data_IF_384870933610
#
_entry.id   IF_384870933610
#
_cell.length_a   1.000
_cell.length_b   1.000
_cell.length_c   1.000
_cell.angle_alpha   90.00
_cell.angle_beta   90.00
_cell.angle_gamma   90.00
#
_symmetry.space_group_name_H-M   'P 1'
#
loop_
_entity.id
_entity.type
_entity.pdbx_description
1 polymer ?
#
# COMPACT_ATOMS: atom_id res chain seq x y z
N UNK A 1 1.06 16.54 -10.81
CA UNK A 1 0.33 15.65 -9.31
C UNK A 1 0.86 15.25 -7.95
N UNK A 2 2.24 16.16 -7.19
CA UNK A 2 2.23 16.58 -5.65
C UNK A 2 1.31 17.25 -5.45
N UNK A 3 0.50 18.61 -6.41
CA UNK A 3 -0.25 19.61 -5.84
C UNK A 3 -1.64 18.59 -4.91
N UNK A 4 -1.84 17.60 -6.11
CA UNK A 4 -3.50 16.84 -6.30
C UNK A 4 -3.35 15.95 -4.65
N UNK A 5 -1.89 15.10 -4.62
CA UNK A 5 -1.79 14.22 -3.68
C UNK A 5 -1.82 14.78 -2.43
N UNK A 6 -1.50 16.12 -2.49
CA UNK A 6 -1.54 17.22 -1.22
C UNK A 6 -3.01 17.34 -0.68
N UNK A 7 -3.64 18.14 -1.73
CA UNK A 7 -5.14 18.30 -1.59
C UNK A 7 -5.98 17.02 -1.08
N UNK A 8 -5.40 15.41 -1.62
CA UNK A 8 -6.62 14.43 -1.02
C UNK A 8 -5.92 14.26 0.33
N UNK A 9 -4.98 14.29 0.13
CA UNK A 9 -4.60 13.80 1.93
C UNK A 9 -4.71 14.57 2.80
N UNK A 10 -4.53 15.99 2.55
CA UNK A 10 -5.03 17.14 3.21
C UNK A 10 -6.65 17.05 3.61
N UNK A 11 -7.46 16.85 2.53
CA UNK A 11 -9.15 16.55 2.71
C UNK A 11 -9.11 15.51 3.74
N UNK A 12 -8.39 13.79 3.35
CA UNK A 12 -8.95 13.43 4.42
C UNK A 12 -8.04 13.42 6.03
N UNK A 13 -6.91 14.26 6.08
CA UNK A 13 -6.33 14.48 7.35
C UNK A 13 -5.93 13.07 8.24
N UNK A 14 -6.50 13.25 9.28
CA UNK A 14 -6.35 11.49 10.55
C UNK A 14 -6.82 10.90 9.73
N UNK A 15 -7.95 11.01 8.90
CA UNK A 15 -8.47 9.37 8.70
C UNK A 15 -7.66 8.81 7.23
N UNK A 16 -6.71 9.65 6.79
CA UNK A 16 -6.24 9.20 5.59
C UNK A 16 -5.36 7.67 5.72
N UNK A 17 -4.31 7.87 7.38
CA UNK A 17 -4.01 6.68 7.91
C UNK A 17 -5.17 5.68 8.27
N UNK A 18 -5.89 5.75 8.54
CA UNK A 18 -6.95 4.91 9.06
C UNK A 18 -7.18 3.88 7.71
N UNK A 19 -7.49 4.82 6.81
CA UNK A 19 -7.65 4.20 5.39
C UNK A 19 -6.78 3.19 5.06
N UNK A 20 -5.50 3.87 4.92
CA UNK A 20 -4.08 2.72 4.57
C UNK A 20 -4.43 1.62 5.10
N UNK A 21 -4.56 1.45 6.56
CA UNK A 21 -4.66 0.27 7.38
C UNK A 21 -5.72 -0.28 7.00
N UNK A 22 -6.79 -0.18 6.66
CA UNK A 22 -8.30 -0.56 6.15
C UNK A 22 -7.84 -1.22 5.32
N UNK A 23 -7.17 -0.85 4.26
CA UNK A 23 -6.86 -1.32 2.70
C UNK A 23 -5.99 -2.40 2.77
N UNK A 24 -4.79 -2.23 3.73
CA UNK A 24 -4.15 -3.31 4.07
C UNK A 24 -4.23 -4.18 4.90
N UNK A 25 -5.35 -4.36 6.15
CA UNK A 25 -5.90 -5.55 6.46
C UNK A 25 -6.85 -5.96 5.95
N UNK A 26 -7.63 -5.32 5.39
CA UNK A 26 -8.54 -5.72 4.30
C UNK A 26 -7.84 -6.72 2.76
N UNK A 27 -6.84 -6.04 2.16
CA UNK A 27 -5.81 -7.07 1.72
C UNK A 27 -5.56 -8.34 1.85
N UNK A 28 -5.08 -8.32 3.32
CA UNK A 28 -4.52 -9.33 3.74
C UNK A 28 -5.44 -10.44 4.45
N UNK A 29 -6.48 -9.78 4.93
CA UNK A 29 -7.20 -10.90 5.85
C UNK A 29 -8.49 -10.94 4.74
N UNK A 30 -8.62 -10.86 4.11
CA UNK A 30 -10.38 -11.21 3.08
C UNK A 30 -9.98 -12.56 2.54
N UNK A 31 -8.75 -12.41 1.64
CA UNK A 31 -8.36 -14.01 0.67
C UNK A 31 -8.67 -15.16 2.05
N UNK A 32 -8.37 -14.78 3.25
CA UNK A 32 -8.78 -15.91 4.25
C UNK A 32 -10.30 -16.40 4.26
N UNK A 33 -10.83 -15.42 3.93
CA UNK A 33 -12.57 -15.30 4.42
C UNK A 33 -13.52 -15.89 3.22
N UNK A 34 -12.53 -15.51 2.36
CA UNK A 34 -13.26 -15.16 0.97
C UNK A 34 -12.46 -14.80 -0.64
N UNK A 35 -12.33 -16.18 -0.93
CA UNK A 35 -10.85 -16.99 -1.78
C UNK A 35 -11.77 -16.19 -3.02
N UNK A 36 -11.41 -14.78 -3.46
CA UNK A 36 -11.68 -14.51 -4.74
C UNK A 36 -10.25 -14.25 -4.78
N UNK A 37 -9.57 -14.23 -6.36
CA UNK A 37 -8.47 -13.49 -6.95
C UNK A 37 -8.89 -11.77 -7.48
N UNK A 38 -10.34 -11.69 -7.72
CA UNK A 38 -10.49 -10.88 -8.83
C UNK A 38 -10.27 -9.71 -7.23
N UNK A 39 -10.92 -9.72 -6.24
CA UNK A 39 -11.01 -9.37 -4.82
C UNK A 39 -9.87 -9.19 -4.24
N UNK A 40 -8.95 -9.52 -4.23
CA UNK A 40 -7.46 -9.78 -3.79
C UNK A 40 -6.57 -8.87 -4.58
N UNK A 41 -6.06 -8.82 -5.80
CA UNK A 41 -6.18 -8.30 -7.00
C UNK A 41 -6.97 -6.55 -6.99
N UNK A 42 -7.86 -6.51 -6.47
CA UNK A 42 -8.79 -4.83 -6.51
C UNK A 42 -7.99 -4.43 -5.54
N UNK A 43 -7.93 -5.33 -4.10
CA UNK A 43 -7.84 -4.38 -3.12
C UNK A 43 -6.22 -4.07 -2.94
N UNK A 44 -5.60 -5.16 -3.49
CA UNK A 44 -4.04 -4.76 -3.71
C UNK A 44 -3.94 -3.28 -4.70
N UNK A 45 -4.55 -3.44 -5.67
CA UNK A 45 -4.56 -1.94 -7.24
C UNK A 45 -5.08 -0.98 -5.59
N UNK A 46 -5.98 -0.87 -4.88
CA UNK A 46 -6.33 0.30 -4.39
C UNK A 46 -5.03 0.64 -3.31
N UNK A 47 -4.47 -0.26 -2.87
CA UNK A 47 -3.29 -0.09 -1.63
C UNK A 47 -1.88 0.36 -2.41
N UNK A 48 -1.60 -0.33 -3.26
CA UNK A 48 -0.82 0.51 -4.48
C UNK A 48 -0.88 1.76 -4.51
N UNK A 49 -2.37 2.05 -4.85
CA UNK A 49 -2.90 3.83 -5.34
C UNK A 49 -2.78 4.56 -3.26
N UNK A 50 -3.23 3.89 -3.16
CA UNK A 50 -2.96 4.92 -2.04
C UNK A 50 -1.90 4.96 -1.39
N UNK A 51 -0.87 4.25 -1.12
CA UNK A 51 0.54 4.02 -1.05
C UNK A 51 1.55 5.40 -1.98
N UNK A 52 1.31 5.11 -3.35
CA UNK A 52 1.91 5.80 -4.25
C UNK A 52 1.14 7.27 -3.98
N UNK A 53 0.02 7.71 -3.46
CA UNK A 53 -0.27 8.74 -3.22
C UNK A 53 0.42 9.49 -1.87
N UNK A 54 0.11 8.51 -0.81
CA UNK A 54 1.12 9.08 0.23
C UNK A 54 2.41 9.27 0.30
N UNK A 55 3.41 8.10 -0.15
CA UNK A 55 4.50 8.54 -0.75
C UNK A 55 4.94 9.78 -1.45
N UNK A 56 4.37 10.43 -2.30
CA UNK A 56 4.56 11.67 -3.06
C UNK A 56 3.98 12.76 -2.20
N UNK A 57 3.43 12.38 -1.23
CA UNK A 57 3.12 13.40 -0.22
C UNK A 57 3.94 13.47 0.64
N UNK A 58 4.78 11.98 1.48
CA UNK A 58 5.69 12.73 1.92
C UNK A 58 7.23 12.54 1.52
N UNK A 59 7.45 12.73 0.47
CA UNK A 59 8.47 13.36 -0.60
C UNK A 59 9.45 12.46 -0.69
N UNK A 60 8.78 10.97 -0.51
CA UNK A 60 9.71 9.91 -0.51
C UNK A 60 11.02 9.58 -1.59
N UNK A 61 11.96 9.45 -1.46
CA UNK A 61 12.93 9.51 -2.35
C UNK A 61 12.81 8.38 -3.83
N UNK A 62 12.91 8.93 -4.77
CA UNK A 62 12.17 8.20 -6.13
C UNK A 62 12.78 6.29 -5.78
N UNK A 63 14.09 6.31 -5.57
CA UNK A 63 14.54 4.60 -5.53
C UNK A 63 14.32 3.86 -4.30
N UNK A 64 13.72 4.81 -3.34
CA UNK A 64 13.11 3.71 -1.98
C UNK A 64 11.43 3.29 -2.91
N UNK A 65 10.82 4.54 -3.64
CA UNK A 65 9.75 3.90 -4.02
C UNK A 65 10.09 2.61 -5.01
N UNK A 66 11.18 2.98 -5.78
CA UNK A 66 11.22 1.71 -7.00
C UNK A 66 11.34 0.26 -6.01
N UNK A 67 11.66 0.65 -4.36
CA UNK A 67 12.33 -0.99 -4.30
C UNK A 67 10.69 -1.51 -3.61
N UNK A 68 9.75 -0.82 -3.00
CA UNK A 68 8.26 -0.98 -2.29
C UNK A 68 7.86 -1.44 -3.99
N UNK A 69 7.83 -0.87 -5.13
CA UNK A 69 7.12 -1.12 -5.87
C UNK A 69 7.93 -2.71 -6.43
N UNK A 70 8.93 -3.09 -6.38
CA UNK A 70 9.19 -4.13 -6.72
C UNK A 70 8.75 -5.14 -5.92
N UNK A 71 8.96 -4.62 -4.61
CA UNK A 71 8.47 -5.76 -3.40
C UNK A 71 6.88 -6.18 -3.41
N UNK A 72 6.22 -5.01 -3.94
CA UNK A 72 4.61 -5.16 -4.13
C UNK A 72 4.77 -6.25 -5.10
N UNK A 73 5.02 -6.09 -6.59
CA UNK A 73 4.80 -6.84 -7.50
C UNK A 73 5.39 -8.66 -7.56
N UNK A 74 6.72 -8.09 -6.71
CA UNK A 74 6.75 -9.46 -6.11
C UNK A 74 5.47 -10.13 -4.97
N UNK A 75 4.98 -9.16 -4.42
CA UNK A 75 3.83 -9.97 -3.55
C UNK A 75 2.60 -10.03 -4.10
N UNK A 76 2.26 -9.82 -5.15
CA UNK A 76 1.45 -10.19 -6.28
C UNK A 76 1.40 -11.49 -6.81
N UNK A 77 2.72 -11.84 -7.03
CA UNK A 77 2.50 -13.52 -8.01
C UNK A 77 1.82 -14.33 -6.80
N UNK A 78 1.65 -15.28 -7.62
CA UNK A 78 0.50 -15.80 -6.88
C UNK A 78 1.78 -17.23 -6.20
N UNK A 79 2.90 -16.78 -5.75
CA UNK A 79 3.45 -17.51 -5.11
C UNK A 79 2.98 -17.59 -3.47
N UNK A 80 2.97 -18.56 -2.88
CA UNK A 80 2.80 -18.70 -1.69
C UNK A 80 3.44 -18.05 -0.34
N UNK A 81 4.70 -17.50 -0.92
CA UNK A 81 5.53 -16.50 0.27
C UNK A 81 5.23 -15.16 -0.04
N UNK A 82 4.85 -14.46 -0.83
CA UNK A 82 4.66 -13.38 -1.71
C UNK A 82 3.87 -12.32 -0.89
N UNK A 83 2.86 -13.01 -0.16
CA UNK A 83 2.24 -12.21 0.44
C UNK A 83 2.75 -11.57 1.95
N UNK A 84 4.23 -12.21 2.36
CA UNK A 84 4.88 -11.89 3.55
C UNK A 84 5.57 -10.34 3.04
N UNK A 85 6.59 -10.55 1.94
CA UNK A 85 6.76 -9.02 1.55
C UNK A 85 6.22 -7.94 1.33
N UNK A 86 4.98 -8.59 1.01
CA UNK A 86 3.62 -7.26 0.89
C UNK A 86 3.75 -6.72 2.29
N UNK A 87 3.67 -7.54 3.02
CA UNK A 87 3.45 -7.27 4.47
C UNK A 87 4.94 -6.79 5.24
N UNK A 88 6.00 -7.36 5.03
CA UNK A 88 7.43 -6.27 5.30
C UNK A 88 7.61 -5.15 4.76
N UNK A 89 7.05 -5.05 3.68
CA UNK A 89 7.27 -3.66 2.63
C UNK A 89 6.47 -2.61 3.20
N UNK A 90 4.79 -2.93 3.92
CA UNK A 90 3.96 -2.36 3.97
C UNK A 90 4.80 -1.81 5.61
N UNK A 91 5.23 -2.58 6.74
CA UNK A 91 5.89 -2.18 7.96
C UNK A 91 7.27 -1.66 7.99
N UNK A 92 7.67 -1.73 6.98
CA UNK A 92 9.01 -1.02 6.51
C UNK A 92 8.76 0.60 5.89
N UNK A 93 7.99 0.42 5.09
CA UNK A 93 7.13 1.85 4.96
C UNK A 93 7.17 2.44 5.63
N UNK A 94 5.90 2.08 6.78
CA UNK A 94 5.16 2.89 7.94
C UNK A 94 6.30 3.41 9.02
N UNK A 95 7.28 2.27 9.22
CA UNK A 95 8.54 3.24 10.56
C UNK A 95 9.49 3.69 10.26
N UNK A 96 9.58 3.08 8.36
CA UNK A 96 10.88 4.42 8.23
C UNK A 96 10.34 5.67 7.16
N UNK A 97 9.27 5.50 6.53
CA UNK A 97 9.38 6.37 5.29
C UNK A 97 7.92 7.31 5.97
N UNK A 98 7.44 6.89 7.03
CA UNK A 98 5.89 8.29 7.43
C UNK A 98 6.33 8.26 8.76
N UNK A 99 6.27 7.71 10.14
CA UNK A 99 7.05 8.32 10.90
C UNK A 99 8.07 8.58 10.82
#
# INVERSE_FOLDING_TARGET
>A
MRYWCMDLVSYFGTSWNLIGWGLFLSWFLLPFFLPSLVLWLTLGFLLAVWWVIDAVDQEVAWWKMLVVVLMLAVGFLPVPRAGWLTIAAWVVYYLRFRE
#
